data_IF_001485327963
#
_entry.id   IF_001485327963
#
_cell.length_a   1.000
_cell.length_b   1.000
_cell.length_c   1.000
_cell.angle_alpha   90.00
_cell.angle_beta   90.00
_cell.angle_gamma   90.00
#
_symmetry.space_group_name_H-M   'P 1'
#
loop_
_entity.id
_entity.type
_entity.pdbx_description
1 polymer ?
#
# COMPACT_ATOMS: atom_id res chain seq x y z
N UNK A 1 -8.70 1.44 7.00
CA UNK A 1 -8.91 1.09 8.19
C UNK A 1 -9.94 2.09 8.85
N UNK A 2 -10.68 1.93 9.65
CA UNK A 2 -11.40 2.69 10.61
C UNK A 2 -10.52 3.59 11.65
N UNK A 3 -10.37 4.49 11.57
CA UNK A 3 -9.35 5.51 12.36
C UNK A 3 -9.62 5.36 13.82
N UNK A 4 -9.32 5.81 15.24
CA UNK A 4 -9.95 5.95 16.22
C UNK A 4 -10.30 7.75 16.29
N UNK A 5 -11.65 8.02 16.60
CA UNK A 5 -12.01 9.37 16.83
C UNK A 5 -11.46 9.94 17.69
N UNK A 6 -11.24 11.61 17.53
CA UNK A 6 -11.01 12.24 18.60
C UNK A 6 -11.89 12.39 19.40
N UNK A 7 -11.32 12.46 20.67
CA UNK A 7 -12.46 12.16 22.11
C UNK A 7 -12.83 11.18 22.71
N UNK A 8 -12.41 9.75 22.14
CA UNK A 8 -12.42 8.88 22.80
C UNK A 8 -11.25 8.76 23.87
N UNK A 9 -11.22 8.49 24.83
CA UNK A 9 -10.79 8.00 26.38
C UNK A 9 -9.73 7.25 26.11
N UNK A 10 -8.86 7.29 26.60
CA UNK A 10 -7.69 5.96 26.34
C UNK A 10 -8.16 4.98 27.18
N UNK A 11 -8.90 4.75 28.13
CA UNK A 11 -9.64 3.51 28.52
C UNK A 11 -11.06 3.34 27.57
N UNK A 12 -11.61 3.57 26.99
CA UNK A 12 -12.28 2.48 25.76
C UNK A 12 -11.51 2.29 25.43
N UNK A 13 -10.53 2.86 24.43
CA UNK A 13 -9.70 2.25 23.77
C UNK A 13 -8.89 1.05 24.22
N UNK A 14 -8.19 1.05 25.12
CA UNK A 14 -8.09 -0.50 25.58
C UNK A 14 -8.85 -0.98 26.13
N UNK A 15 -9.77 -0.50 26.31
CA UNK A 15 -11.26 -1.74 26.85
C UNK A 15 -12.30 -2.23 25.40
N UNK A 16 -11.89 -1.26 24.16
CA UNK A 16 -12.45 -1.36 23.43
C UNK A 16 -11.91 -2.64 22.22
N UNK A 17 -13.21 -3.16 21.01
CA UNK A 17 -12.03 -3.76 19.93
C UNK A 17 -12.05 -2.66 18.83
N UNK A 18 -10.10 -3.59 18.68
CA UNK A 18 -9.38 -2.24 17.79
C UNK A 18 -10.48 -2.51 16.11
N UNK A 19 -10.35 -2.02 15.39
CA UNK A 19 -10.76 -1.98 13.93
C UNK A 19 -10.26 -3.21 13.25
N UNK A 20 -9.08 -3.62 13.34
CA UNK A 20 -8.24 -4.21 13.11
C UNK A 20 -8.52 -5.86 13.40
N UNK A 21 -8.70 -5.89 14.57
CA UNK A 21 -9.61 -7.45 14.90
C UNK A 21 -10.69 -7.65 14.46
N UNK A 22 -11.80 -6.50 13.73
CA UNK A 22 -12.64 -6.78 13.32
C UNK A 22 -12.42 -7.03 11.96
N UNK A 23 -11.45 -6.41 11.24
CA UNK A 23 -10.90 -6.44 10.05
C UNK A 23 -10.12 -7.99 9.67
N UNK A 24 -9.82 -8.24 10.75
CA UNK A 24 -9.32 -10.08 10.77
C UNK A 24 -10.54 -10.75 10.97
N UNK A 25 -11.21 -10.69 11.46
CA UNK A 25 -12.55 -11.32 11.99
C UNK A 25 -13.44 -11.57 10.58
N UNK A 26 -13.35 -10.66 9.72
CA UNK A 26 -14.21 -10.59 8.24
C UNK A 26 -13.06 -11.35 7.14
N UNK A 27 -11.88 -11.29 7.77
CA UNK A 27 -10.70 -11.76 6.63
C UNK A 27 -11.18 -13.39 6.97
N UNK A 28 -10.59 -14.05 8.05
CA UNK A 28 -10.84 -15.36 8.35
C UNK A 28 -12.84 -15.64 7.76
N UNK A 29 -13.36 -15.00 7.88
CA UNK A 29 -14.69 -15.20 7.38
C UNK A 29 -14.84 -15.34 5.89
N UNK A 30 -13.61 -14.49 5.05
CA UNK A 30 -13.61 -14.94 3.72
C UNK A 30 -12.56 -16.50 3.63
N UNK A 31 -11.87 -16.47 4.34
CA UNK A 31 -11.40 -17.59 4.06
C UNK A 31 -12.17 -18.83 4.32
N UNK A 32 -12.61 -19.02 5.58
CA UNK A 32 -13.62 -19.75 5.89
C UNK A 32 -15.20 -20.25 4.32
N UNK A 33 -15.68 -19.27 4.22
CA UNK A 33 -16.75 -19.63 3.28
C UNK A 33 -15.96 -19.89 2.10
N UNK A 34 -14.51 -19.67 1.65
CA UNK A 34 -13.91 -20.31 0.50
C UNK A 34 -13.02 -21.71 0.60
N UNK A 35 -13.25 -22.03 1.76
CA UNK A 35 -12.51 -23.38 2.38
C UNK A 35 -13.80 -24.18 2.30
N UNK A 36 -15.06 -23.89 2.64
CA UNK A 36 -16.51 -24.51 2.86
C UNK A 36 -16.83 -24.74 0.91
N UNK A 37 -16.72 -23.96 0.19
CA UNK A 37 -17.05 -24.28 -1.29
C UNK A 37 -16.29 -25.24 -1.78
N UNK A 38 -15.01 -25.17 -1.33
CA UNK A 38 -13.85 -26.35 -1.99
C UNK A 38 -13.87 -27.81 -1.35
N UNK A 39 -14.07 -27.67 -0.04
CA UNK A 39 -14.36 -28.99 1.10
C UNK A 39 -15.06 -29.16 1.85
N UNK A 40 -15.62 -30.36 1.96
CA UNK A 40 -16.70 -31.23 2.90
C UNK A 40 -15.76 -30.58 4.47
N UNK A 41 -16.06 -29.21 5.13
CA UNK A 41 -15.59 -29.61 6.54
C UNK A 41 -16.23 -29.43 7.44
N UNK A 42 -15.76 -30.49 8.70
CA UNK A 42 -16.53 -30.83 9.84
C UNK A 42 -16.14 -29.68 10.89
N UNK A 43 -17.07 -28.96 11.47
CA UNK A 43 -16.71 -27.80 12.19
C UNK A 43 -17.39 -28.58 13.39
N UNK A 44 -16.94 -28.12 14.57
CA UNK A 44 -17.26 -29.33 15.88
C UNK A 44 -17.83 -28.09 16.84
N UNK A 45 -17.82 -26.71 16.32
CA UNK A 45 -18.90 -26.10 16.77
C UNK A 45 -20.16 -25.82 16.04
N UNK A 46 -20.46 -25.99 14.88
CA UNK A 46 -21.59 -26.37 14.19
C UNK A 46 -22.08 -27.99 14.06
N UNK A 47 -23.53 -28.24 14.49
CA UNK A 47 -24.15 -29.18 14.28
C UNK A 47 -24.07 -29.32 12.61
N UNK A 48 -23.64 -29.50 11.63
CA UNK A 48 -24.35 -29.43 10.23
C UNK A 48 -23.89 -31.35 9.52
N UNK A 49 -24.68 -31.96 10.04
CA UNK A 49 -24.66 -33.05 9.27
C UNK A 49 -24.82 -33.39 7.73
N UNK A 50 -24.13 -33.03 6.95
CA UNK A 50 -24.09 -33.24 5.52
C UNK A 50 -25.34 -32.22 4.99
N UNK A 51 -24.68 -30.77 4.64
CA UNK A 51 -25.13 -30.05 3.58
C UNK A 51 -25.69 -30.74 2.64
N UNK A 52 -27.25 -30.63 2.28
CA UNK A 52 -28.27 -31.18 1.25
C UNK A 52 -27.34 -31.06 0.11
N UNK A 53 -27.46 -32.19 -0.85
CA UNK A 53 -26.76 -32.10 -2.22
C UNK A 53 -27.70 -30.25 -2.42
N UNK A 54 -26.34 -29.89 -3.45
CA UNK A 54 -26.57 -28.86 -4.27
C UNK A 54 -27.91 -28.96 -5.74
N UNK A 55 -28.70 -28.44 -5.32
CA UNK A 55 -29.93 -28.40 -6.69
C UNK A 55 -28.83 -27.92 -7.80
N UNK A 56 -28.27 -28.91 -8.89
CA UNK A 56 -27.98 -27.43 -9.69
C UNK A 56 -29.19 -26.63 -10.18
N UNK A 57 -28.67 -25.32 -9.71
CA UNK A 57 -29.69 -24.35 -10.23
C UNK A 57 -28.16 -23.97 -11.82
N UNK A 58 -28.95 -24.26 -13.13
CA UNK A 58 -28.84 -23.86 -14.35
C UNK A 58 -28.86 -22.18 -14.51
N UNK A 59 -27.97 -21.85 -13.52
CA UNK A 59 -27.52 -20.44 -13.75
C UNK A 59 -27.01 -20.22 -15.62
N UNK A 60 -27.34 -19.50 -16.09
CA UNK A 60 -26.72 -18.56 -17.53
C UNK A 60 -25.23 -18.16 -17.86
N UNK A 61 -24.38 -18.78 -18.35
CA UNK A 61 -23.25 -18.90 -18.73
C UNK A 61 -22.25 -17.23 -18.21
N UNK A 62 -23.52 -15.95 -18.70
CA UNK A 62 -23.07 -14.86 -18.20
C UNK A 62 -22.99 -14.30 -17.19
N UNK A 63 -24.25 -14.95 -16.17
CA UNK A 63 -24.43 -14.78 -14.79
C UNK A 63 -23.09 -15.73 -13.77
N UNK A 64 -22.94 -16.48 -14.44
CA UNK A 64 -21.37 -17.37 -13.74
C UNK A 64 -20.23 -16.74 -13.88
N UNK A 65 -20.23 -15.93 -15.58
CA UNK A 65 -18.97 -15.73 -15.66
C UNK A 65 -19.02 -13.77 -14.37
N UNK A 66 -19.97 -13.24 -14.88
CA UNK A 66 -19.97 -11.89 -14.03
C UNK A 66 -19.81 -12.59 -12.17
N UNK A 67 -20.74 -13.48 -11.86
CA UNK A 67 -19.93 -13.97 -10.47
C UNK A 67 -19.04 -14.32 -10.31
N UNK A 68 -17.85 -14.92 -10.99
CA UNK A 68 -16.34 -15.31 -10.54
C UNK A 68 -15.59 -14.21 -11.40
N UNK A 69 -15.61 -12.89 -11.98
CA UNK A 69 -15.49 -12.14 -12.14
C UNK A 69 -15.53 -10.96 -10.43
N UNK A 70 -16.94 -10.73 -9.94
CA UNK A 70 -17.08 -9.85 -8.77
C UNK A 70 -16.26 -11.29 -7.51
N UNK A 71 -16.77 -11.98 -7.30
CA UNK A 71 -15.87 -13.02 -6.76
C UNK A 71 -14.28 -13.18 -6.41
N UNK A 72 -13.68 -12.67 -7.40
CA UNK A 72 -12.29 -12.56 -7.83
C UNK A 72 -11.82 -11.38 -7.54
N UNK A 73 -12.70 -10.45 -8.03
CA UNK A 73 -12.28 -8.80 -7.79
C UNK A 73 -12.56 -8.45 -6.18
N UNK A 74 -13.25 -9.29 -5.28
CA UNK A 74 -13.43 -9.10 -4.03
C UNK A 74 -12.54 -9.85 -3.26
N UNK A 75 -11.89 -10.94 -3.72
CA UNK A 75 -10.64 -11.74 -3.20
C UNK A 75 -9.42 -10.94 -3.17
N UNK A 76 -9.50 -10.11 -4.61
CA UNK A 76 -8.24 -9.60 -4.59
C UNK A 76 -7.73 -7.94 -4.09
N UNK A 77 -9.47 -7.93 -3.34
CA UNK A 77 -9.32 -6.78 -2.60
C UNK A 77 -8.92 -7.39 -1.20
N UNK A 78 -9.64 -8.05 -0.79
CA UNK A 78 -9.38 -8.67 0.74
C UNK A 78 -7.77 -8.68 0.64
N UNK A 79 -7.21 -9.81 -0.47
CA UNK A 79 -6.10 -10.08 -0.14
C UNK A 79 -5.03 -8.79 0.01
N UNK A 80 -5.18 -7.95 -0.81
CA UNK A 80 -5.09 -6.46 -0.75
C UNK A 80 -5.17 -5.63 0.89
N UNK A 81 -6.38 -5.66 1.35
CA UNK A 81 -6.50 -5.25 2.83
C UNK A 81 -5.46 -6.10 3.53
N UNK A 82 -5.48 -7.65 3.58
CA UNK A 82 -4.54 -8.44 4.06
C UNK A 82 -3.00 -8.26 4.17
N UNK A 83 -2.75 -8.10 3.16
CA UNK A 83 -1.43 -7.79 2.85
C UNK A 83 -0.86 -6.20 3.39
N UNK A 84 -1.93 -5.34 3.16
CA UNK A 84 -1.80 -3.92 3.11
C UNK A 84 -1.43 -4.30 5.17
N UNK A 85 -2.16 -4.70 5.84
CA UNK A 85 -2.59 -4.35 7.19
C UNK A 85 -1.04 -5.43 7.67
N UNK A 86 -0.57 -6.27 7.40
CA UNK A 86 -0.11 -6.99 7.55
C UNK A 86 1.63 -6.46 7.35
N UNK A 87 1.68 -5.52 6.39
CA UNK A 87 3.21 -4.77 6.41
C UNK A 87 2.77 -3.39 6.94
N UNK A 88 1.71 -2.39 7.50
CA UNK A 88 1.77 -1.54 8.39
C UNK A 88 1.74 -1.27 9.51
N UNK A 89 0.77 -2.86 10.01
CA UNK A 89 0.93 -3.11 11.41
C UNK A 89 1.49 -4.12 12.15
N UNK A 90 2.19 -4.51 11.37
CA UNK A 90 3.16 -5.77 11.87
C UNK A 90 2.67 -6.77 12.33
N UNK A 91 1.51 -7.14 11.64
CA UNK A 91 0.55 -8.20 12.21
C UNK A 91 0.71 -10.09 10.85
N UNK A 92 0.79 -10.70 10.91
CA UNK A 92 0.03 -12.11 10.18
C UNK A 92 -0.52 -11.48 8.86
N UNK A 93 0.03 -12.27 7.84
CA UNK A 93 -1.10 -12.09 6.82
C UNK A 93 -2.32 -13.07 6.85
N UNK A 94 -3.31 -13.34 6.74
CA UNK A 94 -4.51 -14.20 7.16
C UNK A 94 -5.35 -14.99 6.27
N UNK A 95 -4.93 -14.59 4.78
CA UNK A 95 -5.20 -14.91 3.62
C UNK A 95 -4.42 -15.74 2.73
N UNK A 96 -2.76 -14.80 3.42
CA UNK A 96 -1.72 -15.75 2.85
C UNK A 96 -0.72 -15.83 3.35
N UNK A 97 -0.02 -17.10 3.34
CA UNK A 97 0.96 -17.30 4.38
C UNK A 97 2.07 -16.98 4.50
N UNK A 98 2.65 -16.67 5.11
CA UNK A 98 4.18 -16.29 5.51
C UNK A 98 4.90 -16.98 4.93
N UNK A 99 6.35 -16.30 5.43
CA UNK A 99 7.75 -16.60 5.07
C UNK A 99 7.86 -18.25 5.06
N UNK A 100 7.02 -19.30 4.99
CA UNK A 100 7.51 -20.82 4.71
C UNK A 100 6.50 -20.99 3.52
N UNK A 101 5.51 -20.46 3.14
CA UNK A 101 4.74 -20.96 1.99
C UNK A 101 3.76 -20.03 0.82
N UNK A 102 4.49 -18.33 1.14
CA UNK A 102 4.34 -17.63 -0.42
C UNK A 102 4.24 -18.11 -1.22
N UNK A 103 5.53 -19.10 -1.86
CA UNK A 103 6.17 -19.16 -3.43
C UNK A 103 5.05 -20.13 -3.99
N UNK A 104 4.36 -21.12 -3.12
CA UNK A 104 3.58 -21.63 -3.21
C UNK A 104 2.45 -21.90 -3.87
N UNK A 105 2.32 -20.43 -3.03
CA UNK A 105 0.43 -19.71 -3.53
C UNK A 105 0.64 -19.48 -5.11
N UNK A 106 -0.81 -20.04 -5.52
CA UNK A 106 -1.62 -19.45 -6.95
C UNK A 106 -1.41 -17.83 -7.12
N UNK A 107 -1.74 -17.52 -6.39
CA UNK A 107 -2.19 -15.95 -6.45
C UNK A 107 -1.04 -15.43 -6.54
N UNK A 108 0.51 -15.37 -6.04
CA UNK A 108 1.70 -14.73 -6.11
C UNK A 108 2.22 -15.20 -7.32
N UNK A 109 1.96 -16.86 -7.89
CA UNK A 109 2.86 -17.36 -8.99
C UNK A 109 2.10 -16.42 -10.18
N UNK A 110 0.45 -16.04 -9.95
CA UNK A 110 -0.19 -15.53 -11.37
C UNK A 110 0.23 -14.25 -11.37
N UNK A 111 0.28 -13.74 -10.48
CA UNK A 111 1.17 -12.16 -10.71
C UNK A 111 2.32 -12.06 -11.00
N UNK A 112 3.42 -12.78 -10.61
CA UNK A 112 4.83 -13.18 -11.68
C UNK A 112 4.37 -13.46 -12.91
N UNK A 113 3.69 -14.54 -13.30
CA UNK A 113 3.02 -15.00 -14.63
C UNK A 113 2.91 -13.40 -15.48
N UNK A 114 1.98 -12.88 -15.01
CA UNK A 114 1.42 -11.47 -15.37
C UNK A 114 2.59 -10.80 -15.67
N UNK A 115 3.38 -10.27 -14.50
CA UNK A 115 4.39 -9.41 -15.15
C UNK A 115 5.57 -9.75 -15.97
N UNK A 116 5.75 -11.15 -15.98
CA UNK A 116 6.60 -11.68 -16.89
C UNK A 116 6.10 -11.60 -18.46
N UNK A 117 4.53 -12.05 -18.79
CA UNK A 117 3.65 -11.46 -19.98
C UNK A 117 4.39 -10.44 -20.25
N UNK A 118 3.91 -9.51 -19.54
CA UNK A 118 3.99 -7.66 -19.39
C UNK A 118 4.97 -6.89 -19.62
N UNK A 119 6.10 -7.58 -18.92
CA UNK A 119 7.50 -7.46 -19.78
C UNK A 119 7.66 -7.26 -20.79
N UNK A 120 7.56 -8.59 -21.16
CA UNK A 120 7.68 -8.69 -23.10
C UNK A 120 6.81 -8.35 -23.75
N UNK A 121 5.66 -8.31 -23.81
CA UNK A 121 4.79 -7.32 -24.17
C UNK A 121 4.93 -6.28 -24.62
N UNK A 122 5.97 -4.85 -23.14
CA UNK A 122 5.86 -3.40 -23.48
C UNK A 122 7.36 -3.29 -23.44
N UNK A 123 8.21 -4.62 -24.32
CA UNK A 123 9.42 -4.26 -24.32
C UNK A 123 10.13 -2.92 -25.52
N UNK A 124 9.29 -3.34 -26.44
CA UNK A 124 9.24 -1.89 -27.49
C UNK A 124 8.52 -0.65 -26.35
N UNK A 125 7.28 -0.15 -25.93
CA UNK A 125 7.27 0.86 -24.98
C UNK A 125 8.65 0.80 -24.27
N UNK A 126 9.40 0.13 -23.56
CA UNK A 126 10.57 0.71 -22.46
C UNK A 126 12.10 1.18 -23.36
N UNK A 127 12.00 0.30 -24.82
CA UNK A 127 13.10 0.27 -25.61
C UNK A 127 13.19 1.88 -26.65
N UNK A 128 11.86 1.82 -27.26
CA UNK A 128 11.53 2.75 -28.10
C UNK A 128 10.83 4.11 -28.03
N UNK A 129 10.28 3.83 -26.72
CA UNK A 129 9.38 5.09 -26.16
C UNK A 129 7.73 4.58 -26.32
N UNK A 130 6.83 4.59 -25.60
CA UNK A 130 5.34 4.83 -25.34
C UNK A 130 4.65 6.36 -25.84
N UNK A 131 3.84 5.72 -26.41
CA UNK A 131 2.78 7.49 -26.91
C UNK A 131 1.99 7.44 -25.54
N UNK A 132 1.55 8.05 -24.60
CA UNK A 132 0.85 7.97 -23.22
C UNK A 132 -0.31 8.61 -23.86
N UNK A 133 -1.18 7.52 -23.90
CA UNK A 133 -2.82 8.35 -23.52
C UNK A 133 -3.44 7.47 -22.60
N UNK A 134 -4.98 7.84 -22.46
CA UNK A 134 -5.33 7.34 -21.32
C UNK A 134 -5.60 5.51 -21.39
N UNK A 135 -5.90 5.02 -22.08
CA UNK A 135 -5.91 3.45 -22.17
C UNK A 135 -4.65 2.98 -21.79
N UNK A 136 -3.73 3.26 -22.43
CA UNK A 136 -2.21 2.88 -22.08
C UNK A 136 -1.53 3.12 -20.89
N UNK A 137 -1.87 4.32 -20.75
CA UNK A 137 -1.71 5.26 -19.34
C UNK A 137 -2.23 3.93 -17.98
N UNK A 138 -4.07 3.79 -18.38
CA UNK A 138 -4.76 2.65 -17.02
C UNK A 138 -4.18 1.54 -17.61
N UNK A 139 -3.35 0.96 -18.63
CA UNK A 139 -3.16 -0.60 -18.66
C UNK A 139 -1.80 -0.65 -18.04
N UNK A 140 -0.40 0.79 -17.76
CA UNK A 140 0.84 0.39 -17.06
C UNK A 140 0.50 0.65 -15.72
N UNK A 141 -0.39 1.33 -15.39
CA UNK A 141 -0.58 1.73 -14.23
C UNK A 141 -1.63 0.70 -13.04
N UNK A 142 -2.47 -0.18 -14.12
CA UNK A 142 -3.09 -1.78 -13.86
C UNK A 142 -2.41 -2.31 -13.32
N UNK A 143 -1.35 -2.79 -14.83
CA UNK A 143 0.03 -4.02 -14.28
C UNK A 143 1.19 -3.68 -13.52
N UNK A 144 1.28 -2.34 -13.23
CA UNK A 144 1.97 -1.86 -11.72
C UNK A 144 1.45 -2.04 -10.60
N UNK A 145 0.19 -1.64 -10.09
CA UNK A 145 -0.63 -1.96 -9.16
C UNK A 145 -0.52 -3.39 -8.68
N UNK A 146 -0.51 -4.50 -9.84
CA UNK A 146 -0.42 -5.94 -9.32
C UNK A 146 0.74 -5.86 -8.83
N UNK A 147 2.15 -5.58 -8.97
CA UNK A 147 3.28 -5.96 -9.09
C UNK A 147 3.68 -5.18 -7.48
N UNK A 148 2.80 -3.96 -7.63
CA UNK A 148 2.80 -3.32 -5.82
C UNK A 148 2.51 -4.00 -5.09
N UNK A 149 1.35 -4.81 -5.07
CA UNK A 149 1.14 -5.87 -3.93
C UNK A 149 2.28 -6.85 -4.03
N UNK A 150 2.61 -7.55 -5.13
CA UNK A 150 3.73 -8.41 -4.78
C UNK A 150 5.03 -7.70 -3.86
N UNK A 151 5.16 -6.77 -4.23
CA UNK A 151 6.15 -6.19 -3.11
C UNK A 151 5.93 -5.66 -1.80
N UNK A 152 5.11 -5.23 -1.77
CA UNK A 152 4.56 -5.44 -0.39
C UNK A 152 4.15 -6.66 0.13
N UNK A 153 4.28 -7.61 -0.42
CA UNK A 153 4.20 -9.17 0.36
C UNK A 153 5.64 -9.90 0.29
N UNK A 154 6.17 -9.15 -0.22
CA UNK A 154 7.72 -9.56 0.11
C UNK A 154 8.12 -8.74 1.26
N UNK A 155 7.32 -7.37 1.69
CA UNK A 155 8.06 -6.90 2.81
C UNK A 155 7.15 -7.34 3.71
N UNK A 156 6.37 -7.81 3.82
CA UNK A 156 5.66 -8.79 5.12
C UNK A 156 6.54 -9.86 5.45
N UNK A 157 6.75 -10.95 4.43
CA UNK A 157 7.83 -11.71 4.55
C UNK A 157 9.07 -11.61 4.80
N UNK A 158 10.03 -10.21 5.13
CA UNK A 158 11.22 -9.63 5.51
C UNK A 158 10.51 -9.60 6.94
N UNK A 159 9.05 -8.43 7.48
CA UNK A 159 9.19 -8.72 8.21
C UNK A 159 8.86 -9.33 9.39
N UNK A 160 8.29 -10.51 8.59
CA UNK A 160 7.91 -11.52 9.49
C UNK A 160 9.48 -12.10 9.83
N UNK A 161 10.05 -12.15 9.20
CA UNK A 161 11.64 -13.30 9.86
C UNK A 161 12.36 -12.30 10.87
N UNK A 162 12.08 -10.94 10.24
CA UNK A 162 13.23 -10.31 11.43
C UNK A 162 12.37 -10.11 12.81
N UNK A 163 11.07 -10.28 12.72
CA UNK A 163 10.61 -10.10 14.12
C UNK A 163 10.46 -11.45 14.84
N UNK A 164 10.44 -12.57 14.04
CA UNK A 164 9.85 -13.95 14.83
C UNK A 164 11.63 -14.63 14.75
N UNK A 165 12.57 -13.64 14.39
CA UNK A 165 14.16 -14.16 14.89
C UNK A 165 14.24 -15.22 13.87
N UNK A 166 13.89 -15.57 12.93
CA UNK A 166 14.38 -16.63 11.72
C UNK A 166 15.95 -16.74 11.77
N UNK A 167 16.47 -17.70 11.11
CA UNK A 167 17.58 -17.89 11.01
C UNK A 167 18.19 -17.04 9.77
N UNK A 168 19.41 -16.99 9.58
CA UNK A 168 20.09 -15.57 8.61
C UNK A 168 19.59 -16.36 7.25
N UNK A 169 19.67 -17.30 7.04
CA UNK A 169 19.10 -17.88 5.51
C UNK A 169 18.03 -17.56 5.17
N UNK A 170 17.25 -17.63 6.46
CA UNK A 170 15.58 -17.30 6.47
C UNK A 170 15.22 -15.51 5.93
N UNK A 171 16.17 -15.21 6.64
CA UNK A 171 16.09 -13.25 6.69
C UNK A 171 16.81 -12.86 5.25
N UNK A 172 18.17 -13.57 4.96
CA UNK A 172 18.72 -13.22 3.87
C UNK A 172 17.89 -13.50 2.21
N UNK A 173 17.22 -14.93 2.62
CA UNK A 173 16.34 -14.99 1.73
C UNK A 173 15.10 -14.51 1.21
N UNK A 174 14.44 -13.80 2.54
CA UNK A 174 13.37 -12.77 2.65
C UNK A 174 14.14 -11.46 1.71
N UNK A 175 14.94 -11.10 2.33
CA UNK A 175 15.46 -10.16 1.54
C UNK A 175 15.94 -9.72 0.39
N UNK A 176 16.40 -10.49 -0.12
CA UNK A 176 16.74 -11.11 -1.30
C UNK A 176 15.44 -11.05 -2.35
N UNK A 177 14.30 -11.56 -1.87
CA UNK A 177 13.11 -11.88 -2.62
C UNK A 177 12.72 -10.34 -2.49
N UNK A 178 12.49 -9.62 -1.43
CA UNK A 178 11.90 -8.03 -1.88
C UNK A 178 12.98 -7.33 -2.36
N UNK A 179 14.35 -7.54 -2.50
CA UNK A 179 15.35 -6.65 -3.31
C UNK A 179 14.96 -7.42 -4.86
N UNK A 180 14.62 -8.18 -5.52
CA UNK A 180 14.40 -8.37 -6.36
C UNK A 180 13.07 -8.74 -7.26
N UNK A 181 11.99 -8.34 -5.73
CA UNK A 181 10.58 -8.08 -6.25
C UNK A 181 10.97 -6.15 -6.76
N UNK A 182 11.67 -5.14 -5.70
CA UNK A 182 11.66 -4.14 -6.35
C UNK A 182 12.42 -4.02 -7.33
N UNK A 183 13.52 -4.70 -8.06
CA UNK A 183 14.00 -4.23 -9.05
C UNK A 183 13.38 -4.54 -10.53
N UNK A 184 12.98 -5.86 -10.23
CA UNK A 184 11.75 -6.19 -11.27
C UNK A 184 11.17 -5.21 -11.67
N UNK A 185 9.98 -4.23 -10.25
CA UNK A 185 9.17 -3.36 -10.46
C UNK A 185 10.01 -2.30 -11.25
N UNK A 186 11.18 -1.41 -10.79
CA UNK A 186 12.17 -0.32 -11.50
C UNK A 186 12.89 -1.13 -13.09
N UNK A 187 12.71 -2.25 -13.33
CA UNK A 187 13.23 -2.33 -14.71
C UNK A 187 11.36 -2.88 -15.55
N UNK A 188 10.83 -2.66 -14.86
CA UNK A 188 9.73 -3.21 -16.20
C UNK A 188 8.49 -2.35 -16.23
N UNK A 189 8.21 -1.36 -14.65
CA UNK A 189 7.38 -0.46 -14.65
C UNK A 189 7.80 0.96 -14.45
N UNK A 190 8.88 1.10 -13.90
CA UNK A 190 9.67 2.50 -13.24
C UNK A 190 9.74 3.48 -14.74
N UNK A 191 10.10 2.89 -16.03
CA UNK A 191 10.20 3.77 -17.21
C UNK A 191 8.93 3.82 -17.61
N UNK A 192 8.47 3.24 -18.03
CA UNK A 192 6.76 2.90 -18.17
C UNK A 192 5.82 4.45 -17.71
N UNK A 193 5.90 4.01 -16.26
CA UNK A 193 5.44 5.38 -15.57
C UNK A 193 5.95 6.68 -15.47
N UNK A 194 7.33 6.64 -15.66
CA UNK A 194 7.79 8.07 -15.55
C UNK A 194 7.55 8.71 -17.28
N UNK A 195 7.17 7.69 -18.25
CA UNK A 195 6.87 8.08 -19.47
C UNK A 195 5.20 8.43 -19.24
N UNK A 196 4.43 8.35 -18.41
CA UNK A 196 3.08 8.74 -17.84
C UNK A 196 3.20 9.67 -17.30
N UNK A 197 3.99 10.12 -16.03
CA UNK A 197 4.39 11.07 -15.20
C UNK A 197 4.39 12.12 -16.12
N UNK A 198 5.26 12.62 -17.24
CA UNK A 198 6.09 13.40 -18.16
C UNK A 198 4.45 14.06 -19.25
N UNK A 199 3.35 12.50 -18.87
CA UNK A 199 1.61 12.85 -19.84
C UNK A 199 0.79 13.13 -18.61
N UNK A 200 0.90 13.20 -17.16
CA UNK A 200 -0.11 13.44 -16.65
C UNK A 200 -1.15 14.43 -16.23
N UNK A 201 -0.36 16.07 -16.91
CA UNK A 201 -1.64 17.03 -16.96
C UNK A 201 -2.48 16.42 -18.09
N UNK A 202 -2.10 15.47 -19.25
CA UNK A 202 -2.98 15.65 -19.94
C UNK A 202 -4.06 14.50 -19.86
N UNK A 203 -3.99 13.78 -18.91
CA UNK A 203 -5.07 12.58 -18.23
C UNK A 203 -5.69 13.19 -17.51
N UNK A 204 -6.91 12.02 -17.30
CA UNK A 204 -8.03 12.57 -16.38
C UNK A 204 -7.64 12.40 -14.95
N UNK A 205 -8.30 12.75 -14.47
CA UNK A 205 -8.03 13.24 -12.52
C UNK A 205 -7.92 11.62 -12.07
N UNK A 206 -9.11 10.85 -12.75
CA UNK A 206 -8.97 9.48 -12.29
C UNK A 206 -7.42 8.84 -12.23
N UNK A 207 -6.95 8.76 -13.67
CA UNK A 207 -5.52 8.52 -13.76
C UNK A 207 -4.89 8.94 -13.06
N UNK A 208 -4.91 10.31 -12.85
CA UNK A 208 -3.58 11.18 -11.59
C UNK A 208 -4.06 10.60 -10.40
N UNK A 209 -4.90 9.99 -9.76
CA UNK A 209 -5.07 10.35 -8.38
C UNK A 209 -4.74 8.18 -8.64
N UNK A 210 -4.61 7.32 -9.63
CA UNK A 210 -4.27 5.88 -9.60
C UNK A 210 -2.97 5.92 -9.73
N UNK A 211 -2.11 6.56 -10.45
CA UNK A 211 -0.78 6.60 -10.71
C UNK A 211 0.04 7.56 -9.43
N UNK A 212 -0.75 8.32 -8.23
CA UNK A 212 -0.47 8.82 -7.30
C UNK A 212 -0.35 8.16 -6.45
N UNK A 213 -1.50 7.37 -6.10
CA UNK A 213 -1.71 6.14 -5.21
C UNK A 213 -0.64 5.11 -5.40
N UNK A 214 -0.21 4.89 -6.87
CA UNK A 214 0.37 3.88 -7.03
C UNK A 214 2.07 3.98 -6.60
N UNK A 215 2.40 5.36 -6.79
CA UNK A 215 3.86 5.96 -6.51
C UNK A 215 3.79 6.00 -5.13
N UNK A 216 3.27 6.70 -4.84
CA UNK A 216 3.25 6.83 -2.48
C UNK A 216 3.43 5.23 -2.06
N UNK A 217 2.11 4.40 -2.27
CA UNK A 217 1.99 3.19 -2.06
C UNK A 217 3.12 1.98 -2.41
N UNK A 218 3.97 2.77 -3.22
CA UNK A 218 4.89 1.59 -3.79
C UNK A 218 6.36 2.21 -3.01
N UNK A 219 6.53 3.28 -3.12
CA UNK A 219 7.71 4.14 -2.07
C UNK A 219 8.09 3.70 -0.44
N UNK A 220 6.56 3.83 -0.24
CA UNK A 220 6.18 4.12 1.01
C UNK A 220 6.56 2.35 1.59
N UNK A 221 6.07 1.36 0.74
CA UNK A 221 6.48 0.21 1.52
C UNK A 221 7.91 -0.20 1.30
N UNK A 222 8.29 0.52 0.59
CA UNK A 222 10.07 -0.28 0.72
C UNK A 222 10.86 0.90 1.77
N UNK A 223 10.07 2.14 2.06
CA UNK A 223 10.37 2.61 3.87
C UNK A 223 9.98 1.93 4.78
N UNK A 224 8.78 1.24 4.93
CA UNK A 224 8.83 0.50 6.12
C UNK A 224 9.38 -1.07 6.21
N UNK A 225 9.62 -1.37 4.43
CA UNK A 225 11.10 -2.29 4.97
C UNK A 225 12.29 -1.82 5.21
N UNK A 226 12.72 -0.86 5.23
CA UNK A 226 13.83 -0.01 5.61
C UNK A 226 13.97 0.18 7.02
N UNK A 227 12.92 0.81 7.44
CA UNK A 227 12.54 0.47 9.09
C UNK A 227 12.56 -0.28 9.98
N UNK A 228 12.03 -1.43 9.22
CA UNK A 228 11.90 -2.61 10.06
C UNK A 228 13.11 -3.96 10.06
N UNK A 229 14.07 -3.20 8.74
CA UNK A 229 15.43 -3.34 8.95
C UNK A 229 16.42 -2.98 10.20
N UNK A 230 16.19 -1.86 9.83
CA UNK A 230 16.54 -0.49 10.98
C UNK A 230 16.50 -1.16 12.49
N UNK A 231 15.10 -1.23 13.06
CA UNK A 231 14.11 -1.54 14.14
C UNK A 231 14.84 -3.29 14.65
N UNK A 232 15.23 -3.92 13.68
CA UNK A 232 15.80 -5.08 13.82
C UNK A 232 17.64 -5.38 13.70
N UNK A 233 18.36 -3.71 13.71
CA UNK A 233 19.37 -3.72 13.76
C UNK A 233 20.33 -4.36 12.77
N UNK A 234 20.06 -4.65 11.70
CA UNK A 234 20.32 -5.57 10.22
C UNK A 234 21.53 -4.61 9.31
N UNK A 235 22.49 -3.84 10.11
CA UNK A 235 23.69 -2.90 9.15
C UNK A 235 23.93 -3.51 8.33
N UNK A 236 24.16 -5.10 8.37
CA UNK A 236 24.56 -5.66 7.24
C UNK A 236 23.83 -6.52 6.01
N UNK A 237 22.50 -5.35 5.74
CA UNK A 237 21.21 -5.05 4.86
C UNK A 237 21.22 -3.96 5.03
N UNK A 238 21.44 -3.09 5.87
CA UNK A 238 20.99 -1.60 5.38
C UNK A 238 21.68 -0.72 4.04
N UNK A 239 22.84 -1.76 4.60
CA UNK A 239 24.27 -1.13 3.60
C UNK A 239 23.81 -1.01 2.25
N UNK A 240 23.71 -2.62 2.07
CA UNK A 240 23.09 -2.59 0.69
C UNK A 240 22.14 -2.31 0.05
N UNK A 241 20.85 -1.64 1.04
CA UNK A 241 19.94 -0.47 0.56
C UNK A 241 19.78 0.62 0.59
N UNK A 242 20.57 0.95 0.67
CA UNK A 242 21.25 2.71 0.69
C UNK A 242 20.71 3.84 -0.28
N UNK A 243 20.87 2.91 -1.80
CA UNK A 243 20.40 3.78 -2.74
C UNK A 243 19.16 3.63 -3.10
N UNK A 244 18.80 2.26 -2.39
CA UNK A 244 17.37 1.99 -2.32
C UNK A 244 16.29 3.09 -1.80
N UNK A 245 16.76 3.28 -0.42
CA UNK A 245 16.47 4.33 0.71
C UNK A 245 16.18 5.52 0.00
N UNK A 246 17.29 6.10 -0.66
CA UNK A 246 17.60 7.78 -1.13
C UNK A 246 16.64 7.65 -2.04
N UNK A 247 16.60 7.38 -2.83
CA UNK A 247 15.85 6.79 -4.02
C UNK A 247 13.66 7.07 -3.91
N UNK A 248 13.82 5.92 -2.31
CA UNK A 248 12.35 5.96 -1.90
C UNK A 248 11.78 7.41 -1.30
N UNK A 249 12.82 7.63 -0.49
CA UNK A 249 12.83 8.85 0.27
C UNK A 249 12.28 9.95 -0.70
N UNK A 250 13.36 10.21 -1.79
CA UNK A 250 13.03 11.58 -2.56
C UNK A 250 12.22 11.40 -3.18
N UNK A 251 11.12 10.32 -4.30
CA UNK A 251 10.18 10.34 -5.01
C UNK A 251 8.82 10.02 -3.75
N UNK A 252 9.03 9.78 -2.60
CA UNK A 252 7.50 9.35 -1.96
C UNK A 252 7.53 11.23 -1.36
N UNK A 253 8.34 12.19 -1.24
CA UNK A 253 8.92 13.39 -1.16
C UNK A 253 7.92 14.19 -2.24
N UNK A 254 8.16 13.94 -3.54
CA UNK A 254 7.79 14.50 -4.76
C UNK A 254 6.34 14.04 -4.83
N UNK A 255 6.14 12.21 -4.66
CA UNK A 255 4.73 12.02 -4.73
C UNK A 255 3.92 13.19 -4.01
N UNK A 256 3.81 13.19 -2.46
CA UNK A 256 3.18 14.09 -1.80
C UNK A 256 3.54 15.40 -2.16
N UNK A 257 4.39 16.11 -2.91
CA UNK A 257 3.89 17.42 -3.57
C UNK A 257 2.72 17.29 -4.37
N UNK A 258 3.33 16.43 -5.27
CA UNK A 258 2.61 16.50 -6.77
C UNK A 258 0.54 16.31 -6.07
N UNK A 259 0.75 15.05 -5.04
CA UNK A 259 -0.86 15.01 -4.44
C UNK A 259 -0.68 16.59 -3.44
N UNK A 260 0.14 17.24 -2.99
CA UNK A 260 -0.67 18.27 -2.88
C UNK A 260 -0.93 19.50 -3.83
N UNK A 261 -0.44 19.62 -4.97
CA UNK A 261 -0.30 20.50 -6.34
C UNK A 261 -1.54 19.65 -7.24
N UNK A 262 -2.30 18.47 -6.81
CA UNK A 262 -3.16 18.07 -8.22
C UNK A 262 -4.38 18.10 -7.09
N UNK A 263 -5.26 18.57 -8.27
CA UNK A 263 -7.10 18.35 -7.62
C UNK A 263 -7.94 17.50 -8.14
N UNK A 264 -8.62 17.39 -7.31
CA UNK A 264 -9.74 15.94 -7.92
C UNK A 264 -11.21 16.64 -7.61
N UNK A 265 -12.30 16.46 -8.62
CA UNK A 265 -13.24 17.35 -8.76
C UNK A 265 -14.50 16.28 -8.13
N UNK A 266 -14.55 16.26 -6.87
CA UNK A 266 -16.28 15.71 -7.18
C UNK A 266 -17.38 16.17 -7.09
N UNK A 267 -18.20 15.89 -7.89
CA UNK A 267 -19.60 16.09 -7.73
C UNK A 267 -20.33 16.03 -6.39
N UNK A 268 -20.49 17.34 -5.68
CA UNK A 268 -21.73 17.21 -4.48
C UNK A 268 -23.01 18.22 -4.20
N UNK A 269 -23.91 17.08 -3.98
CA UNK A 269 -25.13 17.22 -3.39
C UNK A 269 -25.30 18.26 -2.62
N UNK A 270 -25.33 18.97 -2.50
CA UNK A 270 -26.07 20.48 -1.80
C UNK A 270 -26.94 20.97 -2.30
N UNK A 271 -28.19 20.48 -1.95
CA UNK A 271 -29.22 20.54 -2.42
C UNK A 271 -30.52 20.66 -3.52
N UNK A 272 -30.82 21.51 -4.34
CA UNK A 272 -31.28 21.55 -5.68
C UNK A 272 -30.18 21.78 -6.69
N UNK A 273 -29.22 22.18 -6.40
CA UNK A 273 -28.20 22.25 -7.39
C UNK A 273 -26.57 21.55 -7.03
N UNK A 274 -26.81 21.23 -8.45
CA UNK A 274 -24.94 20.34 -7.88
C UNK A 274 -23.96 21.39 -8.19
N UNK A 275 -23.55 21.38 -6.83
CA UNK A 275 -22.07 22.19 -7.06
C UNK A 275 -21.03 20.76 -7.18
N UNK A 276 -19.45 21.23 -7.19
CA UNK A 276 -18.30 20.13 -7.23
C UNK A 276 -17.79 20.77 -6.71
N UNK A 277 -16.72 19.75 -5.69
CA UNK A 277 -15.87 20.70 -4.38
C UNK A 277 -14.60 20.31 -5.47
N UNK A 278 -13.38 20.74 -4.93
CA UNK A 278 -12.24 20.70 -5.75
C UNK A 278 -11.26 20.34 -4.69
N UNK A 279 -10.84 19.11 -4.35
CA UNK A 279 -9.80 18.86 -3.23
C UNK A 279 -8.49 18.40 -3.84
N UNK A 280 -7.17 18.61 -3.07
CA UNK A 280 -6.01 17.93 -3.35
C UNK A 280 -6.12 16.62 -3.53
N UNK A 281 -5.35 15.79 -4.05
CA UNK A 281 -5.26 14.30 -4.21
C UNK A 281 -5.03 13.81 -2.51
N UNK A 282 -3.83 14.18 -2.28
CA UNK A 282 -3.65 13.60 -0.66
C UNK A 282 -4.83 14.02 0.08
N UNK A 283 -5.90 14.84 0.12
CA UNK A 283 -6.76 14.76 1.24
C UNK A 283 -7.97 13.99 0.73
N UNK A 284 -7.99 13.22 -0.19
CA UNK A 284 -9.19 12.39 -0.86
C UNK A 284 -8.49 11.14 -0.86
N UNK A 285 -7.21 10.72 -0.28
CA UNK A 285 -6.59 9.69 -0.49
C UNK A 285 -7.32 8.60 0.81
N UNK A 286 -7.80 7.30 0.11
CA UNK A 286 -8.59 6.38 0.56
C UNK A 286 -7.74 5.52 2.00
N UNK A 287 -6.35 5.59 1.87
CA UNK A 287 -5.40 5.11 3.33
C UNK A 287 -4.54 6.69 4.22
N UNK A 288 -5.07 6.93 4.70
CA UNK A 288 -4.89 8.48 5.37
C UNK A 288 -3.67 7.69 6.06
N UNK A 289 -3.94 6.34 7.14
CA UNK A 289 -3.02 6.04 7.39
C UNK A 289 -1.57 5.59 7.48
N UNK A 290 -1.40 5.16 5.62
CA UNK A 290 -0.08 5.19 4.99
C UNK A 290 0.05 6.48 4.83
N UNK A 291 -0.24 7.36 4.17
CA UNK A 291 -0.30 8.89 4.40
C UNK A 291 1.26 9.10 5.62
N UNK A 292 0.14 9.22 6.84
CA UNK A 292 0.58 9.25 8.41
C UNK A 292 1.93 8.43 8.39
N UNK A 293 2.00 7.43 7.72
CA UNK A 293 3.21 6.48 8.33
C UNK A 293 4.63 7.37 7.35
N UNK A 294 4.54 7.10 6.19
CA UNK A 294 5.33 7.90 4.66
C UNK A 294 5.87 9.25 5.42
N UNK A 295 4.45 10.09 6.03
CA UNK A 295 5.50 11.57 6.46
C UNK A 295 5.83 11.16 7.93
N UNK A 296 5.85 10.06 8.79
CA UNK A 296 6.89 9.41 9.60
C UNK A 296 8.17 9.14 9.43
N UNK A 297 8.23 7.95 8.57
CA UNK A 297 8.93 7.41 7.99
C UNK A 297 10.16 8.98 7.50
N UNK A 298 9.70 9.65 6.78
CA UNK A 298 10.35 10.91 5.92
C UNK A 298 10.68 11.83 7.03
N UNK A 299 9.97 12.28 7.52
CA UNK A 299 10.49 12.90 8.75
C UNK A 299 11.90 12.09 9.56
N UNK A 300 12.06 11.26 9.84
CA UNK A 300 12.81 10.69 10.80
C UNK A 300 13.99 10.50 9.79
N UNK A 301 13.85 10.23 8.73
CA UNK A 301 14.70 10.63 7.27
C UNK A 301 15.77 11.57 7.32
N UNK A 302 14.95 12.57 6.73
CA UNK A 302 15.30 14.19 7.06
C UNK A 302 15.58 15.01 8.11
N UNK A 303 15.19 14.54 9.28
CA UNK A 303 16.45 14.67 10.26
C UNK A 303 16.89 14.48 10.82
N UNK A 304 17.19 13.10 10.64
CA UNK A 304 18.90 12.43 10.55
C UNK A 304 19.68 13.20 9.43
N UNK A 305 19.48 13.04 8.09
CA UNK A 305 20.40 13.60 7.36
C UNK A 305 20.90 15.24 7.28
N UNK A 306 19.63 15.86 7.90
CA UNK A 306 20.16 17.48 8.75
C UNK A 306 21.42 16.98 9.88
N UNK A 307 20.89 16.39 10.91
CA UNK A 307 22.02 15.85 11.91
C UNK A 307 23.35 15.60 11.53
N UNK A 308 23.11 14.45 10.57
CA UNK A 308 24.26 14.22 9.32
C UNK A 308 25.01 15.25 8.66
N UNK A 309 24.89 16.53 8.68
CA UNK A 309 25.35 17.80 7.79
C UNK A 309 24.84 17.66 6.47
N UNK A 310 24.35 16.67 5.67
CA UNK A 310 23.79 16.03 4.47
C UNK A 310 23.06 17.34 3.99
N UNK A 311 22.52 17.97 4.61
CA UNK A 311 21.45 19.11 4.37
C UNK A 311 21.55 20.39 5.26
N UNK A 312 21.08 21.58 4.31
CA UNK A 312 20.97 22.59 5.32
C UNK A 312 19.40 23.21 5.75
N UNK A 313 19.41 24.25 6.86
CA UNK A 313 18.13 24.04 7.59
C UNK A 313 17.01 24.83 6.41
N UNK A 314 17.57 25.47 5.49
CA UNK A 314 16.60 26.17 4.92
C UNK A 314 15.47 24.98 3.95
N UNK A 315 16.78 24.04 3.63
CA UNK A 315 16.26 23.00 2.50
C UNK A 315 15.28 22.00 3.58
N UNK A 316 15.81 21.43 4.76
CA UNK A 316 15.10 20.85 5.86
C UNK A 316 13.88 21.51 6.32
N UNK A 317 13.45 22.54 6.70
CA UNK A 317 12.43 23.64 7.12
C UNK A 317 11.24 23.43 5.53
N UNK A 318 12.08 23.74 4.28
CA UNK A 318 11.05 23.29 3.49
C UNK A 318 10.27 22.11 3.30
N UNK A 319 11.16 21.10 3.39
CA UNK A 319 10.38 19.67 3.31
C UNK A 319 9.99 19.29 4.17
N UNK A 320 10.54 19.87 5.88
CA UNK A 320 9.10 19.79 6.45
C UNK A 320 7.89 20.19 7.04
N UNK A 321 7.78 21.39 5.39
CA UNK A 321 6.73 22.27 5.46
C UNK A 321 6.13 21.41 4.42
N UNK A 322 6.27 20.65 3.30
CA UNK A 322 5.58 19.67 2.88
C UNK A 322 5.01 18.14 3.69
N UNK A 323 5.83 18.25 4.65
CA UNK A 323 5.31 16.81 5.41
C UNK A 323 3.93 17.44 6.39
N UNK A 324 4.24 18.63 6.57
CA UNK A 324 3.25 19.22 7.07
C UNK A 324 1.50 19.79 6.65
N UNK A 325 2.12 20.22 6.02
CA UNK A 325 0.53 20.09 5.12
C UNK A 325 -0.19 19.42 4.44
N UNK A 326 0.82 18.06 3.94
CA UNK A 326 0.31 16.70 3.92
C UNK A 326 -0.52 16.21 4.78
N UNK A 327 0.36 16.52 6.09
CA UNK A 327 -0.58 15.67 7.33
C UNK A 327 -1.37 16.62 7.68
N UNK A 328 -1.66 18.40 7.70
CA UNK A 328 -3.34 18.96 7.64
C UNK A 328 -4.14 18.63 7.40
N UNK A 329 -4.14 18.55 5.67
CA UNK A 329 -5.08 17.72 4.51
C UNK A 329 -5.82 16.41 5.02
N UNK A 330 -5.03 15.59 5.91
CA UNK A 330 -5.42 14.07 6.26
C UNK A 330 -6.55 14.23 7.35
N UNK A 331 -7.66 13.34 7.60
CA UNK A 331 -8.67 13.41 8.31
C UNK A 331 -8.38 13.81 9.24
N UNK A 332 -8.46 15.45 10.57
CA UNK A 332 -8.24 15.33 11.40
C UNK A 332 -9.26 14.41 12.44
N UNK A 333 -10.23 14.63 12.36
CA UNK A 333 -11.09 13.80 13.14
C UNK A 333 -10.08 11.92 13.63
N UNK A 334 -9.20 11.61 13.28
CA UNK A 334 -8.41 10.95 13.71
C UNK A 334 -7.55 11.14 14.37
N UNK A 335 -7.38 10.14 15.56
CA UNK A 335 -6.97 10.57 16.98
C UNK A 335 -5.20 10.05 16.46
N UNK A 336 -4.73 9.68 15.83
CA UNK A 336 -3.63 9.32 14.95
C UNK A 336 -2.69 10.83 14.50
N UNK A 337 -4.07 10.97 12.94
CA UNK A 337 -3.28 11.90 12.38
C UNK A 337 -3.54 13.21 13.24
N UNK A 338 -4.60 13.16 14.39
CA UNK A 338 -4.49 14.83 14.71
C UNK A 338 -3.06 14.17 15.68
N UNK A 339 -3.02 13.29 16.68
CA UNK A 339 -1.45 13.53 17.59
C UNK A 339 -0.28 13.44 16.72
N UNK A 340 -0.07 12.61 15.44
CA UNK A 340 0.69 13.14 14.30
C UNK A 340 1.06 14.84 14.22
N UNK A 341 0.87 15.35 13.26
CA UNK A 341 0.11 16.46 13.12
C UNK A 341 0.69 17.45 14.23
N UNK A 342 0.39 17.02 15.57
CA UNK A 342 0.26 18.53 16.79
C UNK A 342 2.23 17.94 16.98
N UNK A 343 2.45 16.57 17.05
CA UNK A 343 4.26 16.26 16.91
C UNK A 343 4.92 16.74 16.37
N UNK A 344 4.42 16.63 14.50
CA UNK A 344 5.09 17.42 13.63
C UNK A 344 5.32 19.37 13.60
N UNK A 345 4.01 20.14 14.21
CA UNK A 345 4.40 21.64 14.06
C UNK A 345 5.04 21.34 15.34
N UNK A 346 4.78 20.71 16.57
CA UNK A 346 5.90 21.34 17.66
C UNK A 346 7.25 20.76 17.62
N UNK A 347 7.78 20.02 16.38
CA UNK A 347 9.04 19.75 16.43
C UNK A 347 9.94 20.82 15.16
N UNK A 348 8.72 21.10 14.64
CA UNK A 348 9.13 22.27 13.22
C UNK A 348 9.29 23.36 14.36
N UNK A 349 8.57 23.77 14.96
CA UNK A 349 8.70 25.15 15.62
C UNK A 349 9.71 25.31 17.01
N UNK A 350 9.94 24.34 17.29
CA UNK A 350 11.50 24.07 18.28
C UNK A 350 12.91 24.38 17.11
N UNK A 351 12.72 23.98 15.99
CA UNK A 351 14.08 24.39 15.03
C UNK A 351 14.15 26.03 14.51
N UNK A 352 12.87 26.72 14.38
CA UNK A 352 12.78 28.06 14.46
C UNK A 352 12.80 29.02 15.11
N UNK A 353 14.01 28.45 16.37
CA UNK A 353 14.08 29.44 17.13
C UNK A 353 15.42 29.71 17.46
#
# INVERSE_FOLDING_TARGET
MVPVPVGIPEEEEESGVPAQICVQAALQQVQYLRARQRSLEFNGSKVSLLSDQATPISTPEQIRSEFMHIESMIYWAAMTFDTSSALTFNTKSVLSSGLLGWEAESSWRMVQTCTNIFHEQSERWRTHGVLVNEETANQIIGAAHCWKLRVWKMGTILKEALREGHGEDAVYHAHTSAAEAIRQFNVTYRPLLAACERRLQFLSQHTKLRWYELMVHHHLSILIMIDAIEIASREDILEKMSVTKSDAQGSLLNCLQFGLSNHFTIPTRQGQASSAGSFPLVAIDPYPHHLLAGVQLLWKGIERDFDDGQMDQMTCENLQSILLQTLELLPQTSKSVRKGTEQAQLAFLRRGR
#
